data_IF_222947100622
#
_entry.id   IF_222947100622
#
_cell.length_a   1.000
_cell.length_b   1.000
_cell.length_c   1.000
_cell.angle_alpha   90.00
_cell.angle_beta   90.00
_cell.angle_gamma   90.00
#
_symmetry.space_group_name_H-M   'P 1'
#
loop_
_entity.id
_entity.type
_entity.pdbx_description
1 polymer ?
#
# COMPACT_ATOMS: atom_id res chain seq x y z
N UNK A 1 69.49 -33.53 -32.16
CA UNK A 1 68.49 -34.68 -31.89
C UNK A 1 67.94 -33.79 -30.51
N UNK A 2 66.23 -33.89 -30.97
CA UNK A 2 64.85 -33.91 -30.36
C UNK A 2 64.94 -34.45 -28.64
N UNK A 3 64.09 -33.64 -27.84
CA UNK A 3 63.92 -33.82 -26.37
C UNK A 3 62.14 -33.08 -26.70
N UNK A 4 61.78 -33.99 -25.88
CA UNK A 4 59.64 -33.94 -25.99
C UNK A 4 59.47 -33.12 -24.52
N UNK A 5 58.10 -33.10 -25.04
CA UNK A 5 57.18 -32.74 -23.83
C UNK A 5 55.84 -33.04 -24.42
N UNK A 6 54.96 -33.70 -23.73
CA UNK A 6 53.61 -33.88 -23.91
C UNK A 6 53.08 -33.10 -22.79
N UNK A 7 51.87 -32.16 -23.25
CA UNK A 7 50.69 -31.66 -22.93
C UNK A 7 49.49 -32.46 -22.99
N UNK A 8 48.68 -33.20 -22.56
CA UNK A 8 47.58 -33.19 -22.43
C UNK A 8 46.70 -32.27 -21.40
N UNK A 9 45.27 -31.36 -22.19
CA UNK A 9 44.01 -31.24 -21.48
C UNK A 9 43.06 -30.95 -22.67
N UNK A 10 41.93 -31.63 -23.05
CA UNK A 10 41.04 -32.15 -22.80
C UNK A 10 39.87 -30.80 -23.11
N UNK A 11 39.33 -31.23 -23.95
CA UNK A 11 38.13 -30.69 -24.67
C UNK A 11 36.84 -30.24 -23.51
N UNK A 12 35.51 -28.96 -23.56
CA UNK A 12 34.40 -29.42 -23.75
C UNK A 12 33.83 -28.26 -23.83
N UNK A 13 32.70 -28.10 -25.06
CA UNK A 13 31.95 -27.03 -25.64
C UNK A 13 31.07 -26.99 -24.17
N UNK A 14 30.20 -26.09 -23.65
CA UNK A 14 29.34 -24.92 -24.98
C UNK A 14 28.19 -25.33 -24.35
N UNK A 15 27.28 -24.54 -23.89
CA UNK A 15 25.82 -24.44 -23.88
C UNK A 15 25.45 -23.12 -23.65
N UNK A 16 24.32 -22.46 -24.23
CA UNK A 16 23.71 -21.47 -24.48
C UNK A 16 23.10 -20.32 -22.78
N UNK A 17 23.01 -19.60 -23.31
CA UNK A 17 22.21 -18.67 -22.22
C UNK A 17 20.83 -18.34 -22.92
N UNK A 18 19.72 -18.40 -22.01
CA UNK A 18 18.69 -17.48 -22.46
C UNK A 18 18.19 -16.43 -21.11
N UNK A 19 17.25 -15.29 -21.55
CA UNK A 19 17.11 -14.27 -20.83
C UNK A 19 16.19 -14.45 -20.09
N UNK A 20 16.16 -13.72 -18.89
CA UNK A 20 15.78 -13.86 -17.68
C UNK A 20 13.70 -13.28 -17.31
N UNK A 21 13.59 -14.11 -16.64
CA UNK A 21 12.06 -13.95 -16.65
C UNK A 21 12.25 -12.86 -15.70
N UNK A 22 11.03 -11.90 -15.46
CA UNK A 22 10.61 -10.89 -14.61
C UNK A 22 10.23 -11.08 -13.37
N UNK A 23 10.50 -11.23 -12.33
CA UNK A 23 9.65 -11.83 -11.18
C UNK A 23 7.83 -10.75 -11.06
N UNK A 24 7.21 -11.60 -11.78
CA UNK A 24 5.58 -10.94 -11.11
C UNK A 24 5.54 -11.44 -9.90
N UNK A 25 5.67 -10.24 -8.63
CA UNK A 25 5.12 -10.79 -7.60
C UNK A 25 3.54 -10.58 -7.54
N UNK A 26 2.97 -12.24 -7.65
CA UNK A 26 1.38 -12.01 -7.29
C UNK A 26 0.94 -11.43 -5.80
N UNK A 27 -0.04 -11.29 -5.56
CA UNK A 27 -1.07 -10.88 -4.46
C UNK A 27 -2.39 -10.70 -4.86
N UNK A 28 -3.12 -12.31 -5.50
CA UNK A 28 -4.08 -12.52 -5.90
C UNK A 28 -5.49 -12.82 -3.98
N UNK A 29 -6.15 -11.52 -4.05
CA UNK A 29 -7.02 -11.78 -3.12
C UNK A 29 -8.50 -10.92 -3.54
N UNK A 30 -8.62 -12.07 -4.14
CA UNK A 30 -10.46 -12.36 -4.78
C UNK A 30 -10.68 -13.27 -3.80
N UNK A 31 -11.49 -13.33 -2.96
CA UNK A 31 -12.61 -13.72 -2.25
C UNK A 31 -14.02 -13.07 -2.27
N UNK A 32 -14.69 -14.02 -3.67
CA UNK A 32 -16.35 -14.26 -3.22
C UNK A 32 -17.26 -13.47 -3.51
N UNK A 33 -17.40 -12.76 -4.94
CA UNK A 33 -18.79 -12.17 -4.82
C UNK A 33 -19.93 -13.18 -5.56
N UNK A 34 -20.94 -13.53 -4.62
CA UNK A 34 -21.78 -14.10 -5.00
C UNK A 34 -22.82 -13.60 -5.95
N UNK A 35 -22.97 -14.59 -6.53
CA UNK A 35 -24.02 -14.41 -7.92
C UNK A 35 -25.47 -13.38 -7.68
N UNK A 36 -25.43 -11.96 -7.64
CA UNK A 36 -26.91 -11.48 -7.61
C UNK A 36 -27.39 -11.13 -9.24
N UNK A 37 -28.26 -12.48 -9.43
CA UNK A 37 -28.99 -12.37 -10.66
C UNK A 37 -30.00 -11.15 -10.40
N UNK A 38 -30.07 -9.82 -11.69
CA UNK A 38 -30.98 -8.51 -11.76
C UNK A 38 -32.77 -9.31 -12.32
N UNK A 39 -33.27 -9.57 -11.36
CA UNK A 39 -34.80 -9.09 -11.77
C UNK A 39 -35.40 -7.70 -11.64
N UNK A 40 -34.91 -7.60 -12.61
CA UNK A 40 -35.63 -6.36 -12.79
C UNK A 40 -37.26 -6.68 -13.96
N UNK A 41 -38.57 -6.44 -12.29
CA UNK A 41 -39.48 -6.07 -13.13
C UNK A 41 -40.32 -5.23 -13.74
N UNK A 42 -40.51 -4.71 -14.69
CA UNK A 42 -41.17 -3.53 -15.47
C UNK A 42 -42.49 -3.53 -14.42
N UNK A 43 -42.89 -2.46 -14.09
CA UNK A 43 -44.39 -2.47 -13.91
C UNK A 43 -44.82 -1.49 -14.39
N UNK A 44 -45.99 -1.43 -14.96
CA UNK A 44 -46.93 -0.34 -15.52
C UNK A 44 -47.82 0.95 -14.75
N UNK A 45 -47.69 1.43 -15.27
CA UNK A 45 -48.39 3.04 -14.34
C UNK A 45 -50.02 2.58 -14.71
N UNK A 46 -50.19 2.35 -12.82
CA UNK A 46 -51.78 2.35 -12.44
C UNK A 46 -51.79 4.03 -11.50
N UNK A 47 -52.96 4.44 -12.04
CA UNK A 47 -53.29 5.38 -11.52
C UNK A 47 -53.92 6.03 -9.90
N UNK A 48 -53.35 7.30 -9.25
CA UNK A 48 -54.23 7.89 -8.28
C UNK A 48 -54.26 7.84 -7.11
N UNK A 49 -53.92 9.06 -6.13
CA UNK A 49 -54.13 9.54 -5.18
C UNK A 49 -53.39 10.03 -3.96
N UNK A 50 -52.41 11.06 -3.96
CA UNK A 50 -52.60 11.54 -2.56
C UNK A 50 -51.25 12.25 -2.25
N UNK A 51 -51.47 14.07 -1.97
CA UNK A 51 -50.60 14.49 -0.97
C UNK A 51 -48.95 14.55 -1.74
N UNK A 52 -48.77 15.71 -2.56
CA UNK A 52 -47.27 16.00 -2.56
C UNK A 52 -46.78 17.18 -1.79
N UNK A 53 -46.56 16.97 -0.36
CA UNK A 53 -45.83 17.68 0.45
C UNK A 53 -44.66 18.39 -0.04
N UNK A 54 -44.53 19.60 -0.71
CA UNK A 54 -43.41 19.96 -1.28
C UNK A 54 -42.46 20.40 -0.14
N UNK A 55 -41.41 19.89 -0.09
CA UNK A 55 -40.58 20.13 1.09
C UNK A 55 -39.30 21.28 0.54
N UNK A 56 -39.87 22.04 -0.28
CA UNK A 56 -38.94 22.63 -1.20
C UNK A 56 -39.31 24.24 -1.25
N UNK A 57 -39.78 24.45 0.28
CA UNK A 57 -39.93 25.80 0.43
C UNK A 57 -38.47 26.93 1.10
N UNK A 58 -37.50 27.25 0.82
CA UNK A 58 -36.87 28.07 1.27
C UNK A 58 -34.90 27.94 1.59
N UNK A 59 -34.45 28.07 0.06
CA UNK A 59 -33.17 27.97 -0.37
C UNK A 59 -32.98 29.22 -1.38
N UNK A 60 -33.35 30.79 -0.65
CA UNK A 60 -32.75 31.78 -1.52
C UNK A 60 -31.00 31.66 -1.33
N UNK A 61 -30.29 31.84 -2.11
CA UNK A 61 -28.72 32.52 -2.33
C UNK A 61 -27.74 31.44 -2.86
N UNK A 62 -27.89 31.14 -4.13
CA UNK A 62 -27.00 30.51 -4.42
C UNK A 62 -27.16 29.75 -5.81
N UNK A 63 -27.35 30.66 -6.94
CA UNK A 63 -27.53 30.03 -8.62
C UNK A 63 -26.99 29.20 -8.96
N UNK A 64 -27.25 28.41 -9.56
CA UNK A 64 -26.24 27.37 -10.89
C UNK A 64 -25.31 27.86 -11.37
N UNK A 65 -25.18 29.31 -11.83
CA UNK A 65 -23.77 30.11 -12.22
C UNK A 65 -23.23 30.68 -11.51
N UNK A 66 -22.77 30.60 -10.41
CA UNK A 66 -21.84 31.16 -9.86
C UNK A 66 -20.64 31.06 -10.25
N UNK A 67 -19.95 32.36 -10.44
CA UNK A 67 -18.88 32.62 -10.74
C UNK A 67 -17.56 31.46 -10.52
N UNK A 68 -16.83 30.71 -10.98
CA UNK A 68 -15.48 30.31 -10.32
C UNK A 68 -14.64 30.93 -9.75
N UNK A 69 -14.80 31.32 -7.91
CA UNK A 69 -13.84 31.90 -7.71
C UNK A 69 -12.90 30.60 -7.13
N UNK A 70 -11.51 31.20 -7.92
CA UNK A 70 -10.07 30.03 -7.72
C UNK A 70 -9.99 29.36 -6.18
N UNK A 71 -10.32 27.84 -6.51
CA UNK A 71 -10.26 27.00 -5.26
C UNK A 71 -9.14 25.95 -5.48
N UNK A 72 -8.54 26.57 -4.29
CA UNK A 72 -7.57 25.90 -3.79
C UNK A 72 -7.47 24.68 -3.52
N UNK A 73 -6.93 23.62 -3.93
CA UNK A 73 -6.82 22.32 -3.36
C UNK A 73 -8.03 21.74 -2.87
N UNK A 74 -8.92 21.71 -3.32
CA UNK A 74 -10.41 20.69 -3.19
C UNK A 74 -9.67 19.30 -3.03
N UNK A 75 -9.41 18.75 -2.42
CA UNK A 75 -8.97 17.49 -1.88
C UNK A 75 -10.73 17.28 -1.43
N UNK A 76 -11.46 16.24 -2.32
CA UNK A 76 -13.00 15.60 -1.97
C UNK A 76 -12.94 14.73 -1.17
N UNK A 77 -13.60 15.38 -0.15
CA UNK A 77 -13.36 14.83 1.51
C UNK A 77 -14.23 13.51 1.03
N UNK A 78 -13.26 12.56 0.91
CA UNK A 78 -13.57 10.77 1.27
C UNK A 78 -13.40 10.81 2.64
N UNK A 79 -14.65 10.82 3.50
CA UNK A 79 -15.13 10.54 5.01
C UNK A 79 -13.47 9.86 5.63
N UNK A 80 -13.37 10.33 6.66
CA UNK A 80 -12.32 10.25 7.49
C UNK A 80 -12.50 8.61 7.81
N UNK A 81 -11.17 7.48 7.64
CA UNK A 81 -11.62 6.25 7.88
C UNK A 81 -11.88 6.16 9.50
N UNK A 82 -13.06 5.60 9.72
CA UNK A 82 -13.31 5.66 11.44
C UNK A 82 -12.74 4.58 12.18
N UNK A 83 -11.69 4.14 11.58
CA UNK A 83 -10.85 3.06 12.45
C UNK A 83 -9.73 3.28 13.41
N UNK A 84 -9.32 4.97 12.87
CA UNK A 84 -7.77 5.21 13.73
C UNK A 84 -8.07 5.34 15.58
N UNK A 85 -7.84 4.16 16.05
CA UNK A 85 -8.23 4.07 17.26
C UNK A 85 -7.01 4.14 17.94
N UNK A 86 -6.06 4.32 19.38
CA UNK A 86 -5.02 4.46 19.22
C UNK A 86 -4.42 3.08 19.50
N UNK A 87 -4.60 2.01 18.99
CA UNK A 87 -4.24 1.07 18.44
C UNK A 87 -3.48 0.98 17.32
N UNK A 88 -4.42 2.03 16.15
CA UNK A 88 -3.69 1.74 14.80
C UNK A 88 -2.56 2.90 14.88
N UNK A 89 -2.92 3.77 15.14
CA UNK A 89 -1.87 4.79 15.66
C UNK A 89 -0.63 3.81 16.11
N UNK A 90 -0.37 3.18 17.42
CA UNK A 90 0.87 2.27 17.39
C UNK A 90 1.08 1.23 16.70
N UNK A 91 0.09 0.91 16.41
CA UNK A 91 0.65 -0.56 14.85
C UNK A 91 1.58 0.44 13.84
N UNK A 92 1.08 1.57 13.75
CA UNK A 92 1.64 2.74 12.34
C UNK A 92 2.57 3.03 13.25
N UNK A 93 3.40 3.36 14.21
CA UNK A 93 4.44 3.86 14.72
C UNK A 93 5.26 2.39 15.00
N UNK A 94 4.58 0.98 14.97
CA UNK A 94 5.74 0.23 15.35
C UNK A 94 6.17 -0.52 13.53
N UNK A 95 5.54 0.01 12.68
CA UNK A 95 5.59 -0.28 11.21
C UNK A 95 6.77 0.92 10.73
N UNK A 96 6.47 1.93 11.11
CA UNK A 96 7.81 2.97 11.01
C UNK A 96 9.45 2.46 11.26
N UNK A 97 8.96 2.09 12.71
CA UNK A 97 10.44 1.46 13.14
C UNK A 97 10.62 0.34 12.59
N UNK A 98 10.34 -0.45 11.91
CA UNK A 98 10.51 -1.53 11.20
C UNK A 98 11.05 -1.05 9.56
N UNK A 99 10.45 -0.06 9.18
CA UNK A 99 10.39 -0.24 7.84
C UNK A 99 11.32 1.33 7.78
N UNK A 100 10.98 2.79 8.03
CA UNK A 100 11.86 3.78 7.80
C UNK A 100 12.79 4.90 9.11
N UNK A 101 12.75 3.59 10.09
CA UNK A 101 13.87 4.76 10.60
C UNK A 101 13.65 5.86 11.08
N UNK A 102 14.41 6.95 11.36
CA UNK A 102 14.62 8.09 11.50
C UNK A 102 14.17 9.20 10.48
N UNK A 103 14.17 8.89 9.54
CA UNK A 103 13.32 9.26 7.97
C UNK A 103 12.10 9.72 8.21
N UNK A 104 11.11 8.52 8.73
CA UNK A 104 9.86 8.87 9.04
C UNK A 104 9.28 9.10 7.62
N UNK A 105 8.29 9.68 7.54
CA UNK A 105 7.45 10.40 6.28
C UNK A 105 8.62 10.77 5.11
N UNK A 106 9.52 11.10 5.06
CA UNK A 106 10.36 11.49 4.34
C UNK A 106 11.36 10.44 3.66
N UNK A 107 11.11 8.84 4.18
CA UNK A 107 11.91 7.79 4.46
C UNK A 107 12.00 7.50 2.42
N UNK A 108 13.11 7.14 1.93
CA UNK A 108 13.32 7.17 0.70
C UNK A 108 14.46 5.60 0.91
N UNK A 109 14.41 4.24 0.25
CA UNK A 109 14.74 3.12 0.09
C UNK A 109 15.92 3.91 -0.04
N UNK A 110 16.94 2.89 0.82
CA UNK A 110 18.67 2.90 0.82
C UNK A 110 19.08 2.89 -0.23
N UNK A 111 18.50 1.68 -1.08
CA UNK A 111 19.04 1.02 -2.81
C UNK A 111 18.86 2.28 -3.70
N UNK A 112 17.88 3.20 -3.41
CA UNK A 112 17.29 4.22 -4.60
C UNK A 112 18.99 4.98 -5.36
N UNK A 113 19.29 4.55 -6.04
CA UNK A 113 20.63 5.41 -6.54
C UNK A 113 20.47 6.83 -6.98
N UNK A 114 19.16 7.33 -7.34
CA UNK A 114 18.86 8.99 -7.71
C UNK A 114 17.85 8.71 -6.93
N UNK A 115 17.91 9.46 -5.86
CA UNK A 115 16.80 10.22 -5.14
C UNK A 115 15.60 11.16 -5.79
N UNK A 116 14.69 10.97 -5.09
CA UNK A 116 13.61 12.24 -5.23
C UNK A 116 14.69 13.12 -5.49
N UNK A 117 13.90 14.84 -5.76
CA UNK A 117 14.42 15.72 -6.02
C UNK A 117 14.09 16.81 -5.04
N UNK A 118 12.99 16.06 -3.91
CA UNK A 118 12.49 17.02 -2.59
C UNK A 118 12.39 15.88 -1.76
N UNK A 119 12.19 16.03 -0.35
CA UNK A 119 11.32 15.42 0.60
C UNK A 119 9.94 15.01 0.20
N UNK A 120 9.61 13.59 0.07
CA UNK A 120 8.63 12.65 -0.42
C UNK A 120 7.47 13.71 0.20
N UNK A 121 7.45 14.30 1.43
CA UNK A 121 6.04 14.35 2.10
C UNK A 121 6.27 16.40 1.31
N UNK A 122 6.85 16.96 0.53
CA UNK A 122 6.86 18.13 0.11
C UNK A 122 6.41 17.95 -1.50
N UNK A 123 6.37 16.64 -1.92
CA UNK A 123 5.88 16.43 -3.32
C UNK A 123 4.42 15.95 -4.00
N UNK A 124 3.97 16.03 -4.67
CA UNK A 124 2.57 15.67 -5.29
C UNK A 124 2.83 14.20 -5.27
N UNK A 125 1.97 13.29 -5.51
CA UNK A 125 2.21 12.22 -5.39
C UNK A 125 2.65 11.70 -7.32
N UNK A 126 1.77 12.70 -8.24
CA UNK A 126 2.40 12.48 -9.66
C UNK A 126 3.75 12.82 -9.50
N UNK A 127 4.66 13.84 -8.82
CA UNK A 127 6.07 13.82 -9.10
C UNK A 127 7.00 12.64 -8.18
N UNK A 128 5.95 12.39 -7.32
CA UNK A 128 6.96 10.41 -7.26
C UNK A 128 6.46 9.44 -8.70
N UNK A 129 5.66 9.68 -9.26
CA UNK A 129 5.46 8.59 -10.64
C UNK A 129 6.69 9.02 -11.57
N UNK A 130 6.44 10.44 -11.47
CA UNK A 130 7.90 10.73 -12.49
C UNK A 130 9.15 10.72 -12.13
N UNK A 131 9.44 10.66 -11.30
CA UNK A 131 10.52 10.10 -10.49
C UNK A 131 10.82 8.79 -10.19
N UNK A 132 10.08 7.55 -10.68
CA UNK A 132 9.90 6.32 -10.30
C UNK A 132 9.86 6.23 -12.07
N UNK A 133 9.31 7.15 -12.83
CA UNK A 133 9.73 6.61 -14.50
C UNK A 133 10.87 6.80 -14.83
N UNK A 134 11.61 8.16 -14.68
CA UNK A 134 12.75 8.73 -14.67
C UNK A 134 13.82 7.80 -14.82
N UNK A 135 13.38 6.80 -13.11
CA UNK A 135 14.90 5.65 -12.59
C UNK A 135 14.86 4.63 -13.03
N UNK A 136 14.34 4.01 -13.87
CA UNK A 136 14.19 2.57 -14.23
C UNK A 136 14.92 1.91 -13.31
N UNK A 137 14.44 0.72 -12.98
CA UNK A 137 15.49 -0.76 -12.26
C UNK A 137 16.27 -0.47 -10.92
N UNK A 138 16.04 0.96 -10.45
CA UNK A 138 16.10 0.94 -8.93
C UNK A 138 15.02 0.51 -8.36
N UNK A 139 15.25 0.21 -6.27
CA UNK A 139 14.18 0.47 -5.99
C UNK A 139 13.58 1.51 -5.58
N UNK A 140 12.00 2.15 -5.34
CA UNK A 140 11.79 3.06 -5.04
C UNK A 140 10.31 2.77 -3.65
N UNK A 141 10.83 2.15 -3.08
CA UNK A 141 10.17 2.27 -1.44
C UNK A 141 10.26 3.38 -1.21
N UNK A 142 9.10 4.11 -0.27
CA UNK A 142 9.22 6.20 -0.49
C UNK A 142 8.16 6.17 0.80
N UNK A 143 8.23 6.89 1.70
CA UNK A 143 7.64 7.35 2.96
C UNK A 143 7.53 6.59 3.79
N UNK A 144 6.91 6.75 4.97
CA UNK A 144 6.89 6.10 6.43
C UNK A 144 6.42 4.94 6.44
N UNK A 145 6.00 4.29 5.65
CA UNK A 145 5.50 2.92 5.43
C UNK A 145 6.48 2.22 3.98
N UNK A 146 6.77 2.64 3.29
CA UNK A 146 7.44 2.04 2.34
C UNK A 146 7.02 1.63 1.47
N UNK A 147 6.45 2.44 0.97
CA UNK A 147 4.87 2.11 -0.46
C UNK A 147 6.01 1.50 -1.65
N UNK A 148 5.77 0.78 -2.26
CA UNK A 148 6.76 0.39 -3.35
C UNK A 148 5.63 0.34 -4.97
N UNK A 149 5.78 0.89 -5.73
CA UNK A 149 5.42 1.42 -6.86
C UNK A 149 3.79 0.98 -7.51
N UNK A 150 3.95 -0.56 -7.31
CA UNK A 150 2.45 -0.99 -7.88
C UNK A 150 1.71 -0.87 -6.64
N UNK A 151 2.05 -1.05 -5.05
CA UNK A 151 0.74 -0.72 -3.82
C UNK A 151 0.67 0.57 -3.87
N UNK A 152 1.05 1.98 -3.84
CA UNK A 152 0.98 3.23 -4.20
C UNK A 152 -0.02 3.45 -5.38
N UNK A 153 0.25 2.95 -6.42
CA UNK A 153 -0.77 3.07 -7.75
C UNK A 153 -2.32 2.85 -7.26
N UNK A 154 -2.31 1.36 -6.87
CA UNK A 154 -3.25 0.59 -6.24
C UNK A 154 -4.26 1.35 -5.16
N UNK A 155 -3.29 1.83 -4.12
CA UNK A 155 -4.11 2.49 -2.85
C UNK A 155 -4.57 4.21 -3.66
N UNK A 156 -4.07 4.56 -4.40
CA UNK A 156 -4.23 6.16 -4.91
C UNK A 156 -5.84 5.66 -5.73
N UNK A 157 -5.94 4.51 -6.56
CA UNK A 157 -7.36 4.43 -7.03
C UNK A 157 -8.01 3.94 -6.09
N UNK A 158 -7.74 2.76 -5.38
CA UNK A 158 -8.44 1.95 -4.03
C UNK A 158 -9.30 3.35 -3.16
N UNK A 159 -8.81 4.66 -3.07
CA UNK A 159 -9.25 5.62 -2.32
C UNK A 159 -9.64 6.65 -3.52
N UNK A 160 -9.71 6.48 -4.49
CA UNK A 160 -10.19 7.84 -4.99
C UNK A 160 -9.00 9.07 -5.31
N UNK A 161 -7.99 9.44 -4.71
CA UNK A 161 -6.99 9.92 -4.49
C UNK A 161 -6.41 10.91 -6.17
N UNK A 162 -6.67 11.98 -5.98
CA UNK A 162 -5.83 12.65 -7.37
C UNK A 162 -4.15 12.13 -7.49
N UNK A 163 -3.75 12.13 -8.33
CA UNK A 163 -1.95 12.03 -8.08
C UNK A 163 -1.82 13.74 -7.85
N UNK A 164 -2.70 14.48 -8.02
CA UNK A 164 -2.16 15.61 -7.64
C UNK A 164 -2.24 15.94 -6.35
N UNK A 165 -2.41 15.61 -5.61
CA UNK A 165 -2.31 15.02 -3.83
C UNK A 165 -0.71 15.96 -3.60
N UNK A 166 -0.86 16.14 -2.37
CA UNK A 166 0.48 15.58 -1.88
C UNK A 166 0.72 14.95 -1.51
N UNK A 167 1.65 14.23 -1.35
CA UNK A 167 2.39 12.99 -0.37
C UNK A 167 2.55 13.35 0.83
N UNK A 168 1.51 13.75 1.92
CA UNK A 168 1.63 14.62 3.16
C UNK A 168 1.31 13.76 3.81
N UNK A 169 2.04 13.55 5.28
CA UNK A 169 1.61 12.61 6.64
C UNK A 169 0.68 12.20 6.84
N UNK A 170 -0.92 12.69 6.25
CA UNK A 170 -1.85 12.41 6.49
C UNK A 170 -2.50 11.84 5.10
N UNK A 171 -1.75 11.77 4.14
CA UNK A 171 -2.00 10.65 2.86
C UNK A 171 -1.36 9.81 3.32
N UNK A 172 -0.13 9.55 3.50
CA UNK A 172 0.60 8.13 3.99
C UNK A 172 -0.07 7.35 4.93
N UNK A 173 -0.56 8.36 5.98
CA UNK A 173 -1.22 7.73 7.10
C UNK A 173 -2.61 6.98 6.84
N UNK A 174 -3.56 7.53 5.74
CA UNK A 174 -4.58 6.77 5.41
C UNK A 174 -4.51 6.15 4.09
N UNK A 175 -3.10 5.86 3.51
CA UNK A 175 -3.14 4.77 2.58
C UNK A 175 -2.35 3.69 3.35
N UNK A 176 -1.69 3.97 4.76
CA UNK A 176 -1.50 2.64 5.33
C UNK A 176 -2.63 2.13 6.29
N UNK A 177 -3.67 2.63 6.85
CA UNK A 177 -5.30 2.30 7.10
C UNK A 177 -5.47 1.64 6.25
N UNK A 178 -5.69 1.78 4.96
CA UNK A 178 -5.88 0.72 4.06
C UNK A 178 -5.54 -0.53 3.81
N UNK A 179 -4.22 -0.57 3.85
CA UNK A 179 -2.99 -2.02 4.27
C UNK A 179 -3.66 -2.54 5.22
N UNK A 180 -3.66 -1.99 6.66
CA UNK A 180 -3.44 -2.08 7.79
C UNK A 180 -5.28 -2.97 8.60
N UNK A 181 -6.49 -2.14 7.84
CA UNK A 181 -7.68 -2.97 7.17
C UNK A 181 -7.67 -4.47 6.22
N UNK A 182 -6.90 -4.39 5.13
CA UNK A 182 -6.46 -5.20 4.24
C UNK A 182 -6.00 -6.42 5.23
N UNK A 183 -5.18 -6.50 5.98
CA UNK A 183 -4.35 -7.06 6.92
C UNK A 183 -5.12 -8.05 7.87
N UNK A 184 -6.76 -7.54 8.18
CA UNK A 184 -7.43 -7.73 9.02
C UNK A 184 -7.72 -6.96 10.37
N UNK A 185 -7.16 -5.74 10.64
CA UNK A 185 -7.56 -5.11 11.67
C UNK A 185 -8.98 -5.10 12.58
N UNK A 186 -9.56 -4.96 11.54
CA UNK A 186 -11.11 -5.12 12.27
C UNK A 186 -11.58 -6.33 12.87
N UNK A 187 -11.14 -7.86 11.85
CA UNK A 187 -10.93 -8.71 12.71
C UNK A 187 -10.21 -9.05 13.88
N UNK A 188 -9.08 -8.09 14.13
CA UNK A 188 -8.37 -8.63 15.15
C UNK A 188 -9.02 -7.98 16.56
N UNK A 189 -9.57 -7.06 16.45
CA UNK A 189 -10.36 -5.75 16.59
C UNK A 189 -11.32 -6.85 17.23
N UNK A 190 -12.46 -7.16 16.72
CA UNK A 190 -13.58 -7.94 17.25
C UNK A 190 -13.36 -9.59 17.34
N UNK A 191 -11.78 -9.60 17.65
CA UNK A 191 -11.98 -11.30 17.94
C UNK A 191 -11.56 -12.58 17.04
N UNK A 192 -12.42 -12.03 15.84
CA UNK A 192 -12.58 -13.14 14.68
C UNK A 192 -11.15 -13.43 14.06
N UNK A 193 -10.26 -13.14 14.37
CA UNK A 193 -8.60 -13.25 13.52
C UNK A 193 -8.09 -13.04 15.15
N UNK A 194 -7.13 -14.42 15.11
CA UNK A 194 -6.02 -14.33 16.21
C UNK A 194 -4.94 -13.17 15.90
N UNK A 195 -4.44 -12.66 17.05
CA UNK A 195 -3.59 -11.46 16.72
C UNK A 195 -2.34 -12.22 16.35
N UNK A 196 -1.63 -13.64 16.39
CA UNK A 196 -0.22 -13.92 15.67
C UNK A 196 -0.77 -14.23 14.04
N UNK A 197 -1.50 -14.73 13.63
CA UNK A 197 -2.47 -14.38 12.34
C UNK A 197 -2.26 -12.95 12.05
N UNK A 198 -3.14 -11.98 12.98
CA UNK A 198 -2.83 -10.46 11.94
C UNK A 198 -1.29 -10.51 11.93
N UNK A 199 -0.33 -10.25 12.87
CA UNK A 199 1.18 -10.01 12.57
C UNK A 199 1.83 -11.15 11.22
N UNK A 200 1.16 -12.08 11.15
CA UNK A 200 1.80 -12.86 9.86
C UNK A 200 1.23 -12.56 8.55
N UNK A 201 -0.17 -11.80 9.05
CA UNK A 201 -1.00 -10.64 7.84
C UNK A 201 0.16 -9.61 7.34
N UNK A 202 0.46 -8.58 8.71
CA UNK A 202 1.46 -7.57 8.77
C UNK A 202 2.71 -8.07 8.19
N UNK A 203 3.40 -9.00 7.99
CA UNK A 203 4.48 -9.49 7.83
C UNK A 203 4.54 -10.02 6.29
N UNK A 204 2.76 -10.24 5.70
CA UNK A 204 2.60 -10.07 4.71
C UNK A 204 2.64 -8.84 3.73
N UNK A 205 2.61 -7.88 4.08
CA UNK A 205 2.84 -6.64 3.49
C UNK A 205 4.08 -5.78 3.66
N UNK A 206 4.60 -5.53 5.09
CA UNK A 206 5.90 -4.92 5.33
C UNK A 206 7.53 -6.24 5.89
N UNK A 207 7.91 -5.35 4.60
CA UNK A 207 9.18 -6.41 4.98
C UNK A 207 10.01 -6.50 6.36
N UNK A 208 10.01 -5.35 7.14
CA UNK A 208 10.71 -5.40 8.18
C UNK A 208 10.04 -6.30 9.42
N UNK A 209 9.04 -6.76 9.11
CA UNK A 209 8.25 -7.55 10.42
C UNK A 209 8.66 -9.37 9.93
N UNK A 210 8.89 -9.78 10.88
CA UNK A 210 9.38 -11.09 10.86
C UNK A 210 8.18 -12.32 10.51
N UNK A 211 8.16 -13.17 10.35
CA UNK A 211 7.34 -14.66 10.75
C UNK A 211 7.95 -15.14 11.49
N UNK A 212 7.21 -16.04 12.03
CA UNK A 212 7.36 -17.12 13.45
C UNK A 212 8.78 -18.16 13.15
N UNK A 213 9.24 -17.81 11.86
CA UNK A 213 10.68 -18.47 11.62
C UNK A 213 11.49 -17.06 11.71
N UNK A 214 11.10 -16.04 12.83
CA UNK A 214 12.24 -14.85 12.61
C UNK A 214 12.63 -14.15 11.16
N UNK A 215 12.22 -14.85 10.05
CA UNK A 215 12.77 -14.22 9.07
C UNK A 215 11.70 -13.34 8.43
N UNK A 216 11.83 -12.14 7.35
CA UNK A 216 11.35 -11.47 6.92
C UNK A 216 10.42 -12.72 5.92
N UNK A 217 9.01 -11.68 5.24
CA UNK A 217 8.64 -13.05 4.27
C UNK A 217 9.93 -12.83 2.93
N UNK A 218 9.91 -11.53 2.68
CA UNK A 218 11.05 -10.91 1.45
C UNK A 218 12.15 -11.14 1.79
N UNK A 219 12.85 -11.94 2.58
CA UNK A 219 14.10 -12.48 2.81
C UNK A 219 14.59 -12.52 1.55
N UNK A 220 15.96 -12.37 1.01
CA UNK A 220 17.00 -11.98 0.16
C UNK A 220 16.38 -11.60 -1.01
N UNK A 221 15.17 -10.81 -0.97
CA UNK A 221 14.81 -9.99 -1.86
C UNK A 221 14.87 -8.60 -2.12
N UNK A 222 16.22 -8.15 -3.02
CA UNK A 222 16.28 -6.54 -3.19
C UNK A 222 16.38 -6.58 -1.53
N UNK A 223 17.65 -6.67 -0.41
CA UNK A 223 18.33 -6.69 0.29
C UNK A 223 17.22 -6.84 1.84
N UNK A 224 15.83 -7.28 1.57
CA UNK A 224 15.27 -7.41 2.73
C UNK A 224 14.94 -7.95 3.94
N UNK A 225 15.03 -7.69 4.79
CA UNK A 225 15.12 -9.06 6.17
C UNK A 225 14.65 -7.88 7.21
N UNK A 226 13.72 -9.06 7.96
CA UNK A 226 12.84 -8.60 10.10
C UNK A 226 14.69 -7.77 10.14
N UNK A 227 13.68 -6.14 10.48
CA UNK A 227 14.33 -5.70 11.04
C UNK A 227 14.15 -5.62 13.04
N UNK A 228 13.16 -6.43 13.66
CA UNK A 228 12.92 -6.58 14.62
C UNK A 228 12.45 -8.33 14.91
N UNK A 229 13.15 -8.60 15.96
CA UNK A 229 12.84 -10.24 16.44
C UNK A 229 11.58 -10.42 16.63
N UNK A 230 10.84 -11.86 16.39
CA UNK A 230 9.26 -12.43 16.52
C UNK A 230 8.99 -11.72 17.81
N UNK A 231 9.59 -12.31 18.87
CA UNK A 231 9.24 -11.68 20.34
C UNK A 231 8.96 -10.55 20.85
N UNK A 232 10.13 -9.77 20.35
CA UNK A 232 9.80 -7.90 20.44
C UNK A 232 8.12 -7.72 19.79
N UNK A 233 8.59 -8.18 18.35
CA UNK A 233 7.18 -7.91 17.84
C UNK A 233 5.82 -8.26 18.37
N UNK A 234 5.61 -9.54 18.84
CA UNK A 234 4.38 -9.66 19.77
C UNK A 234 4.68 -9.41 21.22
N UNK A 235 5.54 -8.57 21.43
CA UNK A 235 5.26 -8.26 23.15
C UNK A 235 4.36 -6.86 22.92
N UNK A 236 4.81 -6.00 21.47
CA UNK A 236 4.13 -4.66 21.07
C UNK A 236 2.72 -5.26 20.69
N UNK A 237 2.38 -6.36 19.78
CA UNK A 237 1.12 -6.95 20.02
C UNK A 237 0.26 -7.18 21.37
N UNK A 238 0.68 -8.03 21.92
CA UNK A 238 0.39 -8.13 23.28
C UNK A 238 0.02 -6.86 23.89
N UNK A 239 0.71 -5.75 23.97
CA UNK A 239 0.32 -4.53 24.69
C UNK A 239 -0.62 -4.01 24.28
N UNK A 240 -0.50 -4.03 22.37
CA UNK A 240 -1.57 -3.13 21.92
C UNK A 240 -3.08 -3.92 22.19
N UNK A 241 -3.27 -5.62 21.39
CA UNK A 241 -4.33 -6.39 22.02
C UNK A 241 -3.92 -7.45 22.96
N UNK A 242 -4.80 -6.91 24.42
CA UNK A 242 -4.05 -8.24 25.63
C UNK A 242 -4.81 -8.54 25.74
N UNK A 243 -6.03 -9.06 24.85
CA UNK A 243 -7.42 -10.18 25.03
C UNK A 243 -6.86 -11.54 24.32
#
# INVERSE_FOLDING_TARGET
>A
MTRAALLWLTCCAGLAAAPGAGAEALAFFDRGRAAATPLVALAEPGRRGGAAGSLFSGRTDGGLFAPWSERGDVVAAVAPWTGGGSDALRIRDLIARAEAGQAGYDAVQHGARLRPPRPPTQMRVQDIYDWIRATPGQPHAIGRYQFIPSTLRRLMRDLGVDPAARFSPDLQDRLADRLLSEAGLHAVRDGTLGRRDFMVNLAGIWAGFPLPSGRSRYHGHAGNRATMSWPAFEAEMVAIFPR
#
